data_IF_694132317596
#
_entry.id   IF_694132317596
#
_cell.length_a   1.000
_cell.length_b   1.000
_cell.length_c   1.000
_cell.angle_alpha   90.00
_cell.angle_beta   90.00
_cell.angle_gamma   90.00
#
_symmetry.space_group_name_H-M   'P 1'
#
loop_
_entity.id
_entity.type
_entity.pdbx_description
1 polymer ?
#
# COMPACT_ATOMS: atom_id res chain seq x y z
N UNK A 1 17.12 4.65 -6.41
CA UNK A 1 17.75 3.77 -6.46
C UNK A 1 16.48 2.42 -6.02
N UNK A 2 16.33 1.83 -6.99
CA UNK A 2 15.74 0.79 -6.87
C UNK A 2 15.71 -0.69 -5.65
N UNK A 3 14.58 -1.07 -5.12
CA UNK A 3 14.81 -2.15 -4.05
C UNK A 3 15.43 -3.63 -4.33
N UNK A 4 15.93 -3.95 -3.92
CA UNK A 4 16.09 -5.47 -3.57
C UNK A 4 15.63 -6.53 -2.98
N UNK A 5 15.48 -7.70 -3.38
CA UNK A 5 14.58 -8.22 -1.98
C UNK A 5 15.66 -8.70 -0.99
N UNK A 6 15.18 -8.66 0.19
CA UNK A 6 15.33 -8.24 1.80
C UNK A 6 16.26 -6.88 2.01
N UNK A 7 15.92 -5.85 1.37
CA UNK A 7 16.12 -4.71 1.22
C UNK A 7 14.82 -3.84 2.24
N UNK A 8 15.29 -3.36 3.29
CA UNK A 8 14.25 -2.26 4.46
C UNK A 8 13.89 -1.47 3.49
N UNK A 9 12.41 -1.98 3.62
CA UNK A 9 11.83 -0.44 2.65
C UNK A 9 11.69 0.65 2.80
N UNK A 10 12.12 2.11 2.48
CA UNK A 10 12.68 3.33 2.82
C UNK A 10 11.06 3.64 3.94
N UNK A 11 11.64 4.41 4.71
CA UNK A 11 10.20 4.80 5.79
C UNK A 11 10.47 6.82 5.25
N UNK A 12 9.47 6.59 4.80
CA UNK A 12 9.00 7.88 3.93
C UNK A 12 7.97 8.64 4.19
N UNK A 13 8.00 9.79 4.57
CA UNK A 13 7.12 10.48 4.92
C UNK A 13 6.12 10.91 3.74
N UNK A 14 4.72 11.26 3.68
CA UNK A 14 4.21 11.41 2.65
C UNK A 14 2.31 12.16 3.06
N UNK A 15 1.81 12.81 2.44
CA UNK A 15 0.43 12.52 2.52
C UNK A 15 -0.50 11.82 1.90
N UNK A 16 -1.15 11.26 2.76
CA UNK A 16 -2.56 10.27 2.23
C UNK A 16 -3.66 10.89 2.36
N UNK A 17 -4.40 9.95 1.47
CA UNK A 17 -6.00 9.78 1.80
C UNK A 17 -6.69 10.18 3.44
N UNK A 18 -5.55 9.29 4.25
CA UNK A 18 -6.16 9.17 5.49
C UNK A 18 -5.08 10.44 6.44
N UNK A 19 -4.42 11.93 5.94
CA UNK A 19 -3.40 12.06 6.02
C UNK A 19 -2.25 12.20 5.92
N UNK A 20 -1.26 12.45 6.56
CA UNK A 20 0.58 12.64 6.78
C UNK A 20 0.76 11.51 7.66
N UNK A 21 1.57 10.34 6.68
CA UNK A 21 1.84 8.71 7.29
C UNK A 21 3.71 8.81 7.84
N UNK A 22 3.61 8.13 8.53
CA UNK A 22 5.33 7.66 8.30
C UNK A 22 5.59 6.00 8.31
N UNK A 23 6.17 5.72 7.01
CA UNK A 23 5.62 4.60 6.28
C UNK A 23 5.60 3.70 7.75
N UNK A 24 6.67 3.38 8.64
CA UNK A 24 7.10 2.23 9.27
C UNK A 24 5.71 2.22 10.44
N UNK A 25 6.00 3.39 11.09
CA UNK A 25 4.72 3.82 11.88
C UNK A 25 3.07 3.63 11.60
N UNK A 26 2.89 3.37 10.51
CA UNK A 26 1.90 3.44 9.67
C UNK A 26 1.51 1.70 9.44
N UNK A 27 2.59 1.46 9.48
CA UNK A 27 2.87 -0.45 8.92
C UNK A 27 2.62 -1.01 10.40
N UNK A 28 3.35 -0.79 11.28
CA UNK A 28 3.68 -1.40 12.85
C UNK A 28 4.18 -2.63 12.66
N UNK A 29 3.76 -3.72 13.23
CA UNK A 29 3.90 -4.94 13.43
C UNK A 29 3.30 -5.66 12.08
N UNK A 30 2.71 -5.42 11.40
CA UNK A 30 2.06 -5.99 10.41
C UNK A 30 2.81 -6.19 9.09
N UNK A 31 2.19 -7.36 7.89
CA UNK A 31 2.65 -7.31 6.72
C UNK A 31 1.94 -6.27 6.15
N UNK A 32 2.92 -5.48 4.91
CA UNK A 32 1.96 -4.32 3.99
C UNK A 32 2.31 -4.79 2.35
N UNK A 33 1.63 -4.63 1.56
CA UNK A 33 1.73 -4.36 0.34
C UNK A 33 1.72 -3.07 -0.45
N UNK A 34 2.40 -2.45 -0.85
CA UNK A 34 2.50 -1.44 -1.24
C UNK A 34 2.52 -1.54 -3.01
N UNK A 35 1.06 -1.11 -3.35
CA UNK A 35 1.32 -0.79 -4.80
C UNK A 35 0.74 0.50 -5.43
N UNK A 36 1.40 0.59 -6.50
CA UNK A 36 1.16 1.82 -7.42
C UNK A 36 0.57 1.93 -8.48
N UNK A 37 -0.31 2.21 -8.92
CA UNK A 37 -1.03 2.75 -10.25
C UNK A 37 -0.70 4.30 -11.48
N UNK A 38 -0.62 4.09 -12.36
CA UNK A 38 -0.15 4.64 -13.36
C UNK A 38 -0.87 6.59 -13.39
N UNK A 39 -2.15 6.25 -13.36
CA UNK A 39 -2.78 7.52 -12.67
C UNK A 39 -4.28 7.08 -12.29
N UNK A 40 -4.80 8.28 -11.94
CA UNK A 40 -6.31 7.91 -11.32
C UNK A 40 -7.37 8.27 -12.48
N UNK A 41 -8.52 7.77 -12.73
CA UNK A 41 -9.55 7.66 -13.58
C UNK A 41 -9.26 7.23 -14.90
N UNK A 42 -8.22 6.14 -15.29
CA UNK A 42 -7.76 5.41 -16.30
C UNK A 42 -8.47 3.33 -15.98
N UNK A 43 -9.50 3.20 -17.09
CA UNK A 43 -10.44 2.29 -16.82
C UNK A 43 -9.47 1.13 -16.24
N UNK A 44 -8.15 0.60 -16.39
CA UNK A 44 -7.41 -0.53 -15.41
C UNK A 44 -7.39 -0.27 -14.25
N UNK A 45 -6.57 0.90 -13.82
CA UNK A 45 -6.91 1.60 -12.76
C UNK A 45 -7.47 1.14 -11.79
N UNK A 46 -8.89 1.75 -12.47
CA UNK A 46 -10.22 1.75 -11.43
C UNK A 46 -10.41 0.13 -11.11
N UNK A 47 -10.62 -0.19 -12.18
CA UNK A 47 -11.07 -2.17 -11.90
C UNK A 47 -9.73 -2.71 -10.89
N UNK A 48 -8.49 -2.47 -11.23
CA UNK A 48 -7.93 -3.18 -10.10
C UNK A 48 -7.56 -2.88 -8.60
N UNK A 49 -8.02 -1.29 -8.23
CA UNK A 49 -8.06 -0.51 -7.11
C UNK A 49 -9.78 -0.94 -6.36
N UNK A 50 -10.35 -1.23 -7.39
CA UNK A 50 -12.05 -1.69 -6.60
C UNK A 50 -11.77 -3.30 -6.17
N UNK A 51 -10.95 -4.08 -7.29
CA UNK A 51 -10.52 -5.74 -6.96
C UNK A 51 -9.72 -5.45 -5.27
N UNK A 52 -8.78 -4.73 -5.33
CA UNK A 52 -8.18 -4.66 -4.41
C UNK A 52 -9.26 -4.24 -2.81
N UNK A 53 -9.97 -3.13 -2.71
CA UNK A 53 -10.73 -3.10 -1.84
C UNK A 53 -11.61 -4.48 -1.37
N UNK A 54 -12.04 -4.56 -2.53
CA UNK A 54 -13.44 -6.09 -2.46
C UNK A 54 -12.18 -7.00 -1.66
N UNK A 55 -11.09 -7.40 -2.04
CA UNK A 55 -10.05 -8.13 -1.06
C UNK A 55 -9.71 -7.91 0.44
N UNK A 56 -9.50 -6.99 0.56
CA UNK A 56 -9.22 -5.90 1.91
C UNK A 56 -9.44 -6.67 2.95
N UNK A 57 -11.11 -7.67 3.17
CA UNK A 57 -11.30 -8.04 4.41
C UNK A 57 -9.86 -9.79 4.70
N UNK A 58 -9.89 -9.98 3.34
CA UNK A 58 -8.54 -10.91 3.68
C UNK A 58 -7.39 -10.57 4.03
N UNK A 59 -6.91 -9.15 3.34
CA UNK A 59 -5.42 -8.82 3.72
C UNK A 59 -5.73 -8.61 5.56
N UNK A 60 -6.69 -8.10 6.00
CA UNK A 60 -6.82 -7.56 7.56
C UNK A 60 -7.11 -8.86 8.13
N UNK A 61 -7.20 -10.58 7.67
CA UNK A 61 -7.43 -11.44 8.71
C UNK A 61 -6.04 -12.42 8.40
N UNK A 62 -5.10 -11.55 7.94
CA UNK A 62 -3.50 -11.93 7.57
C UNK A 62 -2.58 -11.16 8.51
N UNK A 63 -3.31 -10.10 9.20
CA UNK A 63 -2.56 -9.05 9.32
C UNK A 63 -1.54 -7.99 8.43
N UNK A 64 -1.97 -7.81 7.18
CA UNK A 64 -1.67 -6.92 6.31
C UNK A 64 -2.37 -6.28 6.21
N UNK A 65 -1.59 -4.92 5.86
CA UNK A 65 -2.27 -3.54 5.52
C UNK A 65 -1.92 -3.57 3.81
#
# INVERSE_FOLDING_TARGET
MALRLGDIAPDFEQESSEGRIRFHDWLGDGWGVLFSHPADYTPVCTTELGYMAKLKPEFDKRNCK
#
